data_IF_109867590669
#
_entry.id   IF_109867590669
#
_cell.length_a   1.000
_cell.length_b   1.000
_cell.length_c   1.000
_cell.angle_alpha   90.00
_cell.angle_beta   90.00
_cell.angle_gamma   90.00
#
_symmetry.space_group_name_H-M   'P 1'
#
loop_
_entity.id
_entity.type
_entity.pdbx_description
1 polymer ?
#
# COMPACT_ATOMS: atom_id res chain seq x y z
N UNK A 1 41.67 16.11 -63.81
CA UNK A 1 40.99 16.93 -62.61
C UNK A 1 39.77 16.28 -62.82
N UNK A 2 39.95 15.32 -61.65
CA UNK A 2 38.25 14.72 -60.59
C UNK A 2 38.58 15.22 -59.08
N UNK A 3 37.30 16.02 -58.63
CA UNK A 3 37.45 16.42 -57.25
C UNK A 3 36.98 15.08 -56.67
N UNK A 4 37.88 14.94 -55.81
CA UNK A 4 37.74 13.86 -54.57
C UNK A 4 36.77 14.69 -53.71
N UNK A 5 35.01 14.21 -53.68
CA UNK A 5 34.59 14.90 -52.73
C UNK A 5 34.40 14.09 -51.37
N UNK A 6 35.27 14.77 -50.11
CA UNK A 6 35.38 13.84 -48.70
C UNK A 6 34.23 14.02 -48.02
N UNK A 7 33.33 13.39 -47.91
CA UNK A 7 32.09 13.00 -47.40
C UNK A 7 32.12 13.09 -45.79
N UNK A 8 32.19 13.79 -45.15
CA UNK A 8 31.97 14.21 -43.42
C UNK A 8 30.56 13.53 -42.88
N UNK A 9 31.39 12.32 -42.43
CA UNK A 9 30.75 12.11 -41.24
C UNK A 9 30.55 12.80 -39.80
N UNK A 10 29.02 12.81 -40.30
CA UNK A 10 28.82 13.50 -38.58
C UNK A 10 28.15 12.45 -37.55
N UNK A 11 29.25 12.10 -36.53
CA UNK A 11 29.01 11.23 -35.30
C UNK A 11 27.75 11.66 -34.47
N UNK A 12 26.89 11.69 -34.77
CA UNK A 12 25.80 11.82 -33.56
C UNK A 12 25.96 10.94 -32.47
N UNK A 13 26.98 11.78 -31.62
CA UNK A 13 27.03 11.24 -30.70
C UNK A 13 25.63 11.00 -29.09
N UNK A 14 24.93 9.72 -29.79
CA UNK A 14 24.00 9.19 -28.96
C UNK A 14 24.25 9.75 -26.78
N UNK A 15 23.58 9.93 -26.34
CA UNK A 15 23.47 10.90 -25.32
C UNK A 15 23.54 9.54 -24.28
N UNK A 16 25.08 9.11 -23.91
CA UNK A 16 25.22 8.35 -22.83
C UNK A 16 24.72 8.24 -21.79
N UNK A 17 22.97 7.88 -21.80
CA UNK A 17 22.34 7.98 -20.47
C UNK A 17 22.79 7.09 -19.55
N UNK A 18 23.32 7.39 -18.15
CA UNK A 18 23.83 7.11 -16.92
C UNK A 18 22.77 5.98 -16.84
N UNK A 19 24.19 4.00 -16.18
CA UNK A 19 23.51 3.05 -16.28
C UNK A 19 23.48 3.10 -14.73
N UNK A 20 22.20 2.56 -14.78
CA UNK A 20 21.84 1.69 -13.06
C UNK A 20 22.03 0.53 -12.85
N UNK A 21 23.43 -0.38 -12.76
CA UNK A 21 23.70 -1.49 -12.36
C UNK A 21 23.54 -2.36 -11.37
N UNK A 22 22.47 -3.54 -12.02
CA UNK A 22 21.52 -4.22 -11.06
C UNK A 22 20.82 -3.97 -10.45
N UNK A 23 19.76 -3.08 -10.13
CA UNK A 23 18.96 -2.31 -8.97
C UNK A 23 18.55 -3.42 -8.23
N UNK A 24 18.33 -3.91 -8.58
CA UNK A 24 17.46 -5.25 -7.81
C UNK A 24 18.21 -6.59 -7.68
N UNK A 25 19.52 -6.77 -6.83
CA UNK A 25 20.38 -7.76 -6.39
C UNK A 25 19.54 -8.96 -6.00
N UNK A 26 19.69 -10.22 -6.73
CA UNK A 26 18.63 -11.46 -5.87
C UNK A 26 17.10 -11.49 -5.84
N UNK A 27 16.78 -10.59 -7.01
CA UNK A 27 15.58 -9.93 -6.94
C UNK A 27 15.05 -11.68 -7.23
N UNK A 28 13.56 -11.54 -6.30
CA UNK A 28 12.59 -13.25 -6.76
C UNK A 28 11.24 -12.40 -7.05
N UNK A 29 10.06 -13.24 -7.51
CA UNK A 29 8.66 -12.47 -8.01
C UNK A 29 8.24 -12.26 -6.63
N UNK A 30 7.43 -11.52 -6.67
CA UNK A 30 6.48 -11.07 -5.25
C UNK A 30 7.52 -10.22 -3.82
N UNK A 31 8.65 -10.14 -4.22
CA UNK A 31 9.48 -10.07 -3.00
C UNK A 31 9.97 -8.77 -3.60
N UNK A 32 9.90 -7.75 -2.41
CA UNK A 32 9.66 -6.41 -2.54
C UNK A 32 11.36 -5.81 -2.96
N UNK A 33 11.67 -5.18 -3.95
CA UNK A 33 13.08 -4.01 -4.45
C UNK A 33 12.80 -3.17 -3.61
N UNK A 34 14.13 -2.54 -2.94
CA UNK A 34 13.87 -0.93 -2.62
C UNK A 34 15.21 -0.44 -3.43
N UNK A 35 15.37 0.09 -4.46
CA UNK A 35 16.05 0.98 -5.31
C UNK A 35 16.45 2.52 -4.55
N UNK A 36 17.76 2.61 -3.91
CA UNK A 36 18.30 3.79 -2.98
C UNK A 36 18.80 4.91 -3.84
N UNK A 37 17.91 5.87 -3.78
CA UNK A 37 18.69 6.81 -4.37
C UNK A 37 19.11 8.14 -3.35
N UNK A 38 20.02 8.35 -3.16
CA UNK A 38 21.10 9.48 -2.79
C UNK A 38 21.34 10.78 -3.06
N UNK A 39 20.44 11.63 -3.04
CA UNK A 39 20.69 13.19 -3.25
C UNK A 39 22.08 13.90 -2.90
N UNK A 40 22.72 13.89 -4.39
CA UNK A 40 23.82 15.37 -4.20
C UNK A 40 23.83 16.10 -3.49
N UNK A 41 24.86 16.47 -2.33
CA UNK A 41 24.22 17.48 -1.53
C UNK A 41 24.24 19.25 -2.00
N UNK A 42 24.96 19.02 -3.44
CA UNK A 42 25.41 20.45 -3.97
C UNK A 42 23.60 20.00 -4.86
N UNK A 43 22.81 19.60 -5.34
CA UNK A 43 21.43 19.06 -5.68
C UNK A 43 20.40 19.75 -4.22
N UNK A 44 20.51 18.69 -3.42
CA UNK A 44 19.49 19.35 -2.19
C UNK A 44 19.50 20.48 -1.51
N UNK A 45 20.39 21.14 -1.83
CA UNK A 45 20.31 22.95 -1.55
C UNK A 45 19.31 23.67 -2.37
N UNK A 46 18.72 23.11 -4.20
CA UNK A 46 17.97 23.46 -4.53
C UNK A 46 16.63 23.39 -3.85
N UNK A 47 15.96 22.38 -3.39
CA UNK A 47 14.61 21.93 -2.97
C UNK A 47 14.65 22.58 -1.58
N UNK A 48 13.36 23.11 -1.07
CA UNK A 48 13.03 23.54 0.53
C UNK A 48 12.25 22.85 0.91
N UNK A 49 11.64 21.91 0.82
CA UNK A 49 11.14 20.70 1.26
C UNK A 49 11.27 19.24 -0.19
N UNK A 50 11.80 18.81 0.78
CA UNK A 50 12.09 17.58 -0.03
C UNK A 50 11.41 16.11 -0.42
N UNK A 51 10.01 16.30 0.19
CA UNK A 51 9.17 15.87 -0.05
C UNK A 51 8.38 15.96 -0.67
N UNK A 52 7.80 17.72 -1.12
CA UNK A 52 7.36 18.16 -2.03
C UNK A 52 8.07 18.79 -3.32
N UNK A 53 9.44 19.21 -3.33
CA UNK A 53 10.07 19.97 -4.23
C UNK A 53 10.20 18.24 -5.25
N UNK A 54 10.63 17.63 -4.93
CA UNK A 54 11.54 16.23 -5.64
C UNK A 54 10.11 15.38 -6.13
N UNK A 55 10.60 15.26 -7.40
CA UNK A 55 9.82 14.05 -7.82
C UNK A 55 10.71 12.86 -8.80
N UNK A 56 10.24 11.87 -8.79
CA UNK A 56 11.05 10.73 -8.57
C UNK A 56 10.08 9.93 -9.36
N UNK A 57 10.43 9.21 -10.55
CA UNK A 57 9.65 7.60 -10.43
C UNK A 57 10.00 6.50 -11.66
N UNK A 58 9.81 5.68 -11.62
CA UNK A 58 10.60 4.81 -12.61
C UNK A 58 9.50 3.70 -13.36
N UNK A 59 9.18 3.79 -14.81
CA UNK A 59 8.92 3.43 -15.55
C UNK A 59 9.75 2.05 -15.70
N UNK A 60 8.69 0.63 -15.14
CA UNK A 60 9.58 -0.42 -15.30
C UNK A 60 8.69 -1.14 -16.23
N UNK A 61 10.01 -1.85 -16.97
CA UNK A 61 8.51 -3.17 -18.18
C UNK A 61 9.03 -4.53 -17.46
N UNK A 62 8.22 -5.57 -17.58
CA UNK A 62 8.22 -6.72 -17.53
C UNK A 62 8.88 -7.75 -18.50
N UNK A 63 9.24 -9.06 -17.97
CA UNK A 63 9.59 -9.76 -19.48
C UNK A 63 8.52 -9.89 -20.10
N UNK A 64 7.34 -9.73 -20.06
CA UNK A 64 6.18 -10.18 -20.88
C UNK A 64 5.40 -8.35 -21.00
N UNK A 65 6.83 -7.81 -21.01
CA UNK A 65 5.70 -6.25 -21.26
C UNK A 65 5.03 -5.68 -21.19
N UNK A 66 4.72 -5.97 -19.83
CA UNK A 66 3.80 -4.85 -18.85
C UNK A 66 4.42 -3.53 -18.25
N UNK A 67 3.50 -2.51 -18.30
CA UNK A 67 4.40 -1.61 -17.60
C UNK A 67 3.98 -1.33 -16.40
N UNK A 68 4.56 -0.85 -15.52
CA UNK A 68 4.20 -0.58 -14.64
C UNK A 68 5.11 1.41 -14.21
N UNK A 69 4.36 1.95 -14.08
CA UNK A 69 4.69 3.38 -13.15
C UNK A 69 4.94 3.36 -11.68
N UNK A 70 6.29 3.14 -11.34
CA UNK A 70 6.37 3.11 -9.53
C UNK A 70 6.80 4.51 -9.55
N UNK A 71 6.00 5.11 -8.47
CA UNK A 71 6.40 6.55 -7.76
C UNK A 71 7.82 6.05 -6.56
N UNK A 72 8.77 7.23 -6.76
CA UNK A 72 9.51 7.30 -5.49
C UNK A 72 8.96 7.68 -4.22
N UNK A 73 9.44 7.55 -3.21
CA UNK A 73 9.69 8.53 -2.11
C UNK A 73 10.58 8.62 -1.14
N UNK A 74 10.55 9.92 -0.71
CA UNK A 74 11.45 10.29 0.43
C UNK A 74 11.13 9.67 1.70
N UNK A 75 12.71 9.41 2.21
CA UNK A 75 13.05 8.97 3.12
C UNK A 75 14.08 9.11 4.14
N UNK A 76 13.52 10.39 4.36
CA UNK A 76 14.66 11.21 5.07
C UNK A 76 15.95 11.72 4.67
N UNK A 77 16.63 12.92 5.26
CA UNK A 77 17.72 13.86 4.99
C UNK A 77 17.74 13.71 3.19
N UNK A 78 18.50 12.99 2.90
CA UNK A 78 19.12 13.19 0.89
C UNK A 78 18.13 12.08 0.19
N UNK A 79 17.63 11.02 1.13
CA UNK A 79 17.03 9.92 0.58
C UNK A 79 16.10 9.39 0.02
N UNK A 80 16.12 8.84 -0.99
CA UNK A 80 14.66 8.24 -1.86
C UNK A 80 14.63 7.21 -2.11
N UNK A 81 13.37 5.97 -2.05
CA UNK A 81 13.39 5.05 -2.58
C UNK A 81 12.69 4.62 -4.09
N UNK A 82 12.57 4.12 -5.24
CA UNK A 82 11.94 3.40 -5.38
C UNK A 82 11.47 1.87 -5.34
N UNK A 83 10.26 1.77 -5.34
CA UNK A 83 10.14 0.02 -4.37
C UNK A 83 9.01 -0.67 -5.44
N UNK A 84 10.26 -1.70 -5.87
CA UNK A 84 9.49 -2.54 -6.40
C UNK A 84 9.16 -4.01 -6.17
N UNK A 85 8.15 -4.62 -6.72
CA UNK A 85 8.08 -6.33 -6.51
C UNK A 85 7.84 -6.54 -7.55
N UNK A 86 8.49 -7.36 -8.26
CA UNK A 86 8.46 -7.98 -9.84
C UNK A 86 7.34 -9.16 -9.95
N UNK A 87 6.34 -9.58 -10.61
CA UNK A 87 5.83 -10.17 -10.71
C UNK A 87 5.61 -11.13 -11.71
N UNK A 88 6.92 -11.43 -12.15
CA UNK A 88 7.28 -12.19 -13.15
C UNK A 88 8.26 -12.15 -13.92
N UNK A 89 9.26 -13.60 -13.43
CA UNK A 89 10.61 -14.23 -13.94
C UNK A 89 11.24 -13.48 -15.49
N UNK A 90 12.27 -13.51 -14.91
CA UNK A 90 12.78 -12.74 -15.84
C UNK A 90 13.85 -11.25 -16.19
N UNK A 91 14.36 -10.78 -17.49
CA UNK A 91 14.43 -9.76 -17.70
C UNK A 91 13.59 -8.57 -17.08
N UNK A 92 13.95 -7.69 -16.21
CA UNK A 92 13.55 -6.34 -16.16
C UNK A 92 14.47 -5.16 -16.71
N UNK A 93 13.44 -4.58 -17.23
CA UNK A 93 14.34 -3.04 -17.64
C UNK A 93 13.63 -1.88 -17.09
N UNK A 94 14.15 -0.79 -16.77
CA UNK A 94 13.81 0.35 -15.66
C UNK A 94 13.79 1.61 -16.36
N UNK A 95 13.26 3.13 -16.48
CA UNK A 95 14.06 4.67 -16.56
C UNK A 95 13.64 5.24 -15.85
N UNK A 96 14.54 6.07 -15.63
CA UNK A 96 14.09 7.03 -14.32
C UNK A 96 13.67 7.95 -15.20
N UNK A 97 12.21 9.27 -14.22
CA UNK A 97 11.93 9.84 -14.86
C UNK A 97 12.57 11.29 -13.40
N UNK A 98 12.96 12.03 -13.50
CA UNK A 98 13.26 13.14 -12.03
C UNK A 98 13.47 14.49 -12.46
N UNK A 99 13.11 15.45 -11.32
CA UNK A 99 13.71 17.18 -11.62
C UNK A 99 14.95 16.78 -10.71
N UNK A 100 15.87 15.78 -10.55
CA UNK A 100 17.06 15.60 -9.52
C UNK A 100 17.98 15.46 -11.28
N UNK A 101 18.91 16.41 -11.39
CA UNK A 101 19.60 16.48 -12.74
C UNK A 101 20.27 14.99 -12.69
N UNK A 102 21.18 14.01 -11.66
CA UNK A 102 21.76 13.07 -11.36
C UNK A 102 20.88 12.30 -11.07
N UNK A 103 19.66 11.54 -11.63
CA UNK A 103 18.67 10.88 -11.78
C UNK A 103 18.08 10.86 -12.85
N UNK A 104 17.85 11.97 -13.65
CA UNK A 104 17.03 11.72 -14.50
C UNK A 104 17.18 11.57 -15.87
N UNK A 105 16.74 10.44 -16.61
CA UNK A 105 17.14 9.88 -17.49
C UNK A 105 17.99 8.28 -17.43
N UNK A 106 18.20 8.00 -16.27
CA UNK A 106 18.91 6.55 -16.08
C UNK A 106 18.37 5.87 -16.31
N UNK A 107 19.00 4.69 -16.63
CA UNK A 107 18.17 3.36 -16.90
C UNK A 107 19.29 2.36 -16.39
N UNK A 108 18.33 1.38 -16.59
CA UNK A 108 18.68 -0.11 -15.96
C UNK A 108 18.11 -1.20 -16.45
N UNK A 109 18.95 -2.55 -15.94
CA UNK A 109 17.90 -3.91 -15.82
C UNK A 109 18.51 -4.84 -14.76
N UNK A 110 17.33 -5.33 -14.51
CA UNK A 110 18.04 -6.75 -13.23
C UNK A 110 17.41 -7.70 -13.77
N UNK A 111 17.53 -9.20 -13.12
CA UNK A 111 16.95 -9.97 -13.09
C UNK A 111 16.34 -10.42 -11.86
N UNK A 112 14.83 -10.98 -12.49
CA UNK A 112 14.25 -11.66 -11.11
C UNK A 112 13.76 -13.16 -11.21
N UNK A 113 14.42 -13.73 -10.09
CA UNK A 113 14.33 -15.46 -10.28
C UNK A 113 12.84 -15.45 -9.81
N UNK A 114 12.38 -17.15 -10.49
CA UNK A 114 10.71 -17.13 -9.97
C UNK A 114 10.46 -17.73 -8.62
N UNK A 115 9.62 -17.35 -8.16
CA UNK A 115 9.46 -18.02 -6.56
C UNK A 115 8.19 -18.53 -6.22
N UNK A 116 7.96 -18.89 -5.48
CA UNK A 116 6.59 -20.11 -4.67
C UNK A 116 5.65 -19.24 -4.60
N UNK A 117 5.44 -17.67 -4.89
CA UNK A 117 4.63 -16.38 -4.39
C UNK A 117 3.64 -16.47 -4.92
N UNK A 118 2.30 -16.74 -4.35
CA UNK A 118 0.89 -16.76 -5.16
C UNK A 118 0.67 -15.33 -5.95
N UNK A 119 1.52 -14.40 -5.34
CA UNK A 119 0.91 -12.99 -5.37
C UNK A 119 -0.08 -12.51 -4.61
N UNK A 120 -0.07 -11.29 -5.30
CA UNK A 120 -1.34 -10.66 -4.58
C UNK A 120 -3.04 -10.80 -4.70
N UNK A 121 -3.55 -10.38 -4.19
CA UNK A 121 -5.01 -11.09 -4.14
C UNK A 121 -6.26 -9.98 -4.72
N UNK A 122 -6.80 -10.95 -5.63
CA UNK A 122 -8.12 -10.14 -6.48
C UNK A 122 -9.73 -10.95 -6.15
N UNK A 123 -10.14 -10.46 -6.64
CA UNK A 123 -12.25 -11.01 -6.11
C UNK A 123 -12.19 -12.06 -7.29
N UNK A 124 -12.73 -13.15 -7.00
CA UNK A 124 -12.98 -14.41 -8.07
C UNK A 124 -14.23 -14.74 -7.77
N UNK A 125 -15.03 -15.43 -8.35
CA UNK A 125 -16.32 -16.14 -8.68
C UNK A 125 -17.63 -15.28 -7.49
N UNK A 126 -17.50 -14.07 -8.05
CA UNK A 126 -18.51 -13.01 -7.22
C UNK A 126 -18.24 -13.01 -5.99
N UNK A 127 -18.09 -14.00 -5.12
CA UNK A 127 -17.85 -13.94 -3.58
C UNK A 127 -16.50 -14.21 -3.07
N UNK A 128 -15.60 -14.76 -3.67
CA UNK A 128 -14.58 -15.63 -2.99
C UNK A 128 -12.77 -14.74 -3.46
N UNK A 129 -11.59 -15.09 -2.62
CA UNK A 129 -10.37 -14.29 -3.53
C UNK A 129 -9.89 -15.21 -3.54
N UNK A 130 -9.08 -14.99 -5.03
CA UNK A 130 -7.47 -15.62 -5.37
C UNK A 130 -6.63 -14.69 -5.57
N UNK A 131 -5.26 -15.87 -5.96
CA UNK A 131 -4.21 -14.97 -5.90
C UNK A 131 -4.13 -14.53 -7.33
N UNK A 132 -3.17 -13.45 -7.71
CA UNK A 132 -3.08 -13.05 -8.99
C UNK A 132 -2.15 -13.75 -9.91
N UNK A 133 -1.43 -14.24 -9.27
CA UNK A 133 -0.36 -15.40 -10.55
C UNK A 133 -0.77 -16.74 -10.59
N UNK A 134 -1.58 -17.57 -9.32
CA UNK A 134 -1.69 -18.10 -9.03
C UNK A 134 -3.13 -18.66 -8.95
N UNK A 135 -4.49 -19.48 -9.48
CA UNK A 135 -5.69 -19.41 -9.02
C UNK A 135 -5.59 -20.78 -8.35
N UNK A 136 -5.23 -20.17 -7.03
CA UNK A 136 -4.99 -20.46 -5.66
C UNK A 136 -6.48 -19.91 -5.02
N UNK A 137 -7.54 -20.34 -4.29
CA UNK A 137 -8.10 -19.46 -3.05
C UNK A 137 -7.41 -19.24 -1.74
N UNK A 138 -7.98 -18.19 -1.63
CA UNK A 138 -7.63 -17.59 -0.28
C UNK A 138 -8.62 -17.25 1.04
N UNK A 139 -8.98 -17.36 1.96
CA UNK A 139 -9.59 -17.06 2.80
C UNK A 139 -9.05 -16.16 3.85
N UNK A 140 -9.92 -15.03 4.08
CA UNK A 140 -9.29 -13.77 4.27
C UNK A 140 -9.87 -13.84 5.90
N UNK A 141 -8.95 -14.25 6.65
CA UNK A 141 -8.71 -14.59 8.15
C UNK A 141 -7.96 -13.17 8.99
N UNK A 142 -8.83 -12.75 9.61
CA UNK A 142 -8.06 -11.47 9.87
C UNK A 142 -8.13 -10.75 11.53
N UNK A 143 -7.22 -10.44 12.18
CA UNK A 143 -7.37 -10.29 12.95
C UNK A 143 -7.13 -8.41 13.44
N UNK A 144 -7.39 -7.89 14.25
CA UNK A 144 -7.36 -6.51 14.42
C UNK A 144 -6.32 -5.83 15.27
N UNK A 145 -5.50 -5.37 14.67
CA UNK A 145 -4.39 -4.32 15.67
C UNK A 145 -4.36 -2.93 15.31
N UNK A 146 -4.85 -2.44 15.31
CA UNK A 146 -5.26 -0.71 14.92
C UNK A 146 -3.64 0.07 15.25
N UNK A 147 -2.91 -0.65 16.62
CA UNK A 147 -1.93 0.51 16.81
C UNK A 147 -0.53 -0.47 16.39
N UNK A 148 -0.35 -1.39 15.23
CA UNK A 148 0.70 -2.26 14.95
C UNK A 148 1.33 -1.64 14.70
N UNK A 149 1.74 -0.33 13.99
CA UNK A 149 2.86 0.48 13.84
C UNK A 149 3.54 0.91 15.12
N UNK A 150 2.89 1.20 16.79
CA UNK A 150 3.66 1.94 17.91
C UNK A 150 3.29 0.88 18.89
N UNK A 151 3.01 0.00 18.82
CA UNK A 151 3.57 -1.02 19.72
C UNK A 151 4.53 -1.21 20.22
N UNK A 152 5.52 -1.74 21.21
CA UNK A 152 6.48 -2.06 21.35
C UNK A 152 6.98 -3.02 20.56
N UNK A 153 7.99 -3.43 19.89
CA UNK A 153 8.74 -4.00 18.99
C UNK A 153 8.71 -5.24 19.49
N UNK A 154 9.06 -5.98 20.34
CA UNK A 154 9.30 -6.90 20.57
C UNK A 154 7.75 -8.04 20.95
N UNK A 155 6.72 -7.37 21.82
CA UNK A 155 5.63 -7.01 21.45
C UNK A 155 4.95 -7.89 19.80
N UNK A 156 4.98 -6.56 19.08
CA UNK A 156 4.65 -7.25 17.84
C UNK A 156 5.21 -8.47 16.93
N UNK A 157 6.40 -8.43 17.74
CA UNK A 157 7.27 -9.77 16.97
C UNK A 157 6.18 -11.08 17.40
N UNK A 158 6.07 -10.85 18.81
CA UNK A 158 5.03 -11.95 19.35
C UNK A 158 3.89 -11.85 19.26
N UNK A 159 3.15 -10.84 18.43
CA UNK A 159 1.71 -10.75 18.17
C UNK A 159 2.04 -11.17 16.50
N UNK A 160 2.84 -10.84 15.35
CA UNK A 160 3.48 -11.80 13.99
C UNK A 160 3.61 -13.12 14.25
N UNK A 161 4.40 -13.50 15.50
CA UNK A 161 4.93 -14.89 15.14
C UNK A 161 3.52 -15.52 15.46
N UNK A 162 2.48 -15.49 16.81
CA UNK A 162 1.49 -15.79 17.35
C UNK A 162 0.20 -16.03 16.13
N UNK A 163 0.11 -14.95 15.37
CA UNK A 163 -1.20 -15.10 14.37
C UNK A 163 -0.66 -15.93 13.24
N UNK A 164 0.98 -15.92 12.70
CA UNK A 164 1.25 -17.16 11.54
C UNK A 164 0.92 -18.14 12.39
N UNK A 165 1.48 -18.80 13.58
CA UNK A 165 1.06 -20.15 14.02
C UNK A 165 -0.61 -20.31 13.96
N UNK A 166 -1.25 -19.17 14.76
CA UNK A 166 -2.42 -19.00 14.47
C UNK A 166 -3.41 -19.13 12.94
N UNK A 167 -2.61 -19.18 11.82
CA UNK A 167 -3.06 -19.06 10.73
C UNK A 167 -4.13 -18.19 10.22
N UNK A 168 -3.59 -16.82 11.05
CA UNK A 168 -4.25 -15.41 10.37
C UNK A 168 -3.67 -15.41 8.96
N UNK A 169 -4.20 -15.01 8.47
CA UNK A 169 -3.89 -14.24 6.62
C UNK A 169 -4.19 -12.88 7.20
N UNK A 170 -4.76 -11.98 7.69
CA UNK A 170 -4.93 -10.65 7.71
C UNK A 170 -4.60 -9.82 8.96
N UNK A 171 -3.58 -8.96 9.29
CA UNK A 171 -3.46 -8.21 10.04
C UNK A 171 -3.95 -6.89 9.32
N UNK A 172 -4.71 -5.86 10.18
CA UNK A 172 -5.77 -4.69 10.09
C UNK A 172 -5.22 -3.85 11.18
N UNK A 173 -4.75 -2.55 10.81
CA UNK A 173 -4.22 -1.39 11.04
C UNK A 173 -4.37 -0.30 10.80
N UNK A 174 -3.69 0.96 11.59
CA UNK A 174 -3.44 2.51 10.88
C UNK A 174 -2.08 2.72 10.65
N UNK A 175 -2.51 3.81 9.61
CA UNK A 175 -1.24 4.44 8.96
C UNK A 175 -0.76 5.76 9.71
N UNK A 176 -1.95 6.07 10.15
CA UNK A 176 -2.16 7.63 10.78
C UNK A 176 -2.64 7.70 12.49
N UNK A 177 -2.28 8.10 13.58
CA UNK A 177 -3.31 7.82 14.43
C UNK A 177 -3.72 8.88 15.04
N UNK A 178 -5.18 8.87 15.11
CA UNK A 178 -5.97 10.27 15.68
C UNK A 178 -5.31 11.28 16.97
N UNK A 179 -5.06 10.17 17.82
CA UNK A 179 -4.29 10.24 19.17
C UNK A 179 -2.47 10.72 19.34
N UNK A 180 -2.40 11.97 18.41
CA UNK A 180 -0.99 12.50 18.38
C UNK A 180 -0.73 12.87 19.92
N UNK A 181 -1.12 12.61 21.55
CA UNK A 181 -0.91 12.61 22.51
C UNK A 181 -0.29 11.50 22.65
N UNK A 182 -0.79 10.31 22.58
CA UNK A 182 0.20 8.81 22.90
C UNK A 182 1.00 8.27 21.91
N UNK A 183 0.76 8.67 20.66
CA UNK A 183 1.04 8.03 19.55
C UNK A 183 2.54 9.17 18.86
N UNK A 184 2.99 8.23 17.99
CA UNK A 184 3.95 9.28 17.43
C UNK A 184 3.16 9.89 16.19
N UNK A 185 3.54 10.66 16.24
CA UNK A 185 3.14 11.36 14.72
C UNK A 185 3.53 10.81 13.17
N UNK A 186 2.54 10.25 12.40
CA UNK A 186 3.02 9.97 11.19
C UNK A 186 3.28 11.42 10.18
N UNK A 187 2.72 12.46 10.27
CA UNK A 187 2.72 13.94 10.03
C UNK A 187 2.94 14.99 11.08
N UNK A 188 4.09 15.35 10.65
CA UNK A 188 4.23 17.14 11.62
C UNK A 188 3.56 17.64 11.19
N UNK A 189 3.10 17.94 9.43
CA UNK A 189 2.50 18.50 8.89
C UNK A 189 2.02 18.40 7.84
N UNK A 190 1.01 18.49 6.89
CA UNK A 190 0.09 17.87 6.57
C UNK A 190 1.32 17.99 5.11
N UNK A 191 2.28 18.34 5.11
CA UNK A 191 3.20 18.38 3.85
C UNK A 191 5.12 17.91 4.35
N UNK A 192 4.75 17.60 5.58
CA UNK A 192 5.83 16.66 6.30
C UNK A 192 5.77 15.57 6.82
N UNK A 193 6.31 14.54 6.04
CA UNK A 193 6.01 13.08 7.00
C UNK A 193 7.21 13.35 7.97
N UNK A 194 6.67 11.99 8.92
CA UNK A 194 8.06 11.50 9.55
C UNK A 194 8.45 10.23 9.46
N UNK A 195 9.64 10.24 8.39
CA UNK A 195 10.85 9.27 8.24
C UNK A 195 10.51 7.75 9.23
N UNK A 196 11.05 8.00 10.32
CA UNK A 196 10.96 6.99 11.30
C UNK A 196 9.61 6.30 11.53
N UNK A 197 8.74 7.04 11.69
CA UNK A 197 7.29 6.40 11.21
C UNK A 197 7.38 5.05 10.67
N UNK A 198 7.47 5.53 9.05
CA UNK A 198 7.05 5.06 8.22
C UNK A 198 8.24 3.82 7.83
N UNK A 199 9.54 3.95 8.07
CA UNK A 199 10.86 3.04 8.08
C UNK A 199 10.01 2.23 9.28
N UNK A 200 9.51 2.28 10.54
CA UNK A 200 9.16 1.09 11.73
C UNK A 200 7.94 0.50 10.82
N UNK A 201 7.05 1.62 10.01
CA UNK A 201 5.75 0.50 9.46
C UNK A 201 6.38 -0.32 8.25
N UNK A 202 7.79 -0.18 7.57
CA UNK A 202 7.55 -0.84 6.38
C UNK A 202 8.22 -2.05 6.69
N UNK A 203 9.34 -2.02 8.03
CA UNK A 203 10.14 -2.58 8.70
C UNK A 203 8.87 -4.28 9.09
N UNK A 204 7.83 -3.65 9.94
CA UNK A 204 6.47 -4.36 10.42
C UNK A 204 5.77 -5.19 9.04
N UNK A 205 5.41 -4.43 8.36
CA UNK A 205 4.76 -4.55 6.66
C UNK A 205 5.45 -6.13 6.20
N UNK A 206 6.81 -5.53 6.65
CA UNK A 206 7.40 -6.92 5.86
C UNK A 206 7.40 -8.12 6.54
N UNK A 207 7.71 -7.67 7.27
CA UNK A 207 7.74 -8.84 8.70
C UNK A 207 6.43 -9.47 8.54
N UNK A 208 5.28 -8.82 8.87
CA UNK A 208 3.97 -10.02 8.35
C UNK A 208 4.15 -10.47 7.07
N UNK A 209 4.38 -9.78 5.67
CA UNK A 209 4.14 -10.65 4.56
C UNK A 209 4.87 -11.45 4.90
N UNK A 210 6.41 -11.73 4.86
CA UNK A 210 6.93 -12.59 5.19
C UNK A 210 6.28 -13.98 6.06
N UNK A 211 5.83 -13.96 7.05
CA UNK A 211 4.79 -14.63 7.51
C UNK A 211 3.58 -15.29 6.44
N UNK A 212 3.33 -14.56 5.57
CA UNK A 212 1.85 -14.88 4.50
C UNK A 212 0.70 -14.19 4.91
N UNK A 213 0.95 -12.76 5.88
CA UNK A 213 -0.13 -12.03 5.99
C UNK A 213 0.19 -10.55 5.58
N UNK A 214 -1.07 -10.74 4.72
CA UNK A 214 -1.57 -9.32 4.02
C UNK A 214 -1.75 -8.32 5.52
N UNK A 215 -1.43 -7.00 5.33
CA UNK A 215 -1.66 -5.88 6.09
C UNK A 215 -2.70 -5.12 5.49
N UNK A 216 -4.12 -5.21 6.26
CA UNK A 216 -5.33 -4.11 5.84
C UNK A 216 -5.01 -3.17 6.46
N UNK A 217 -4.70 -2.52 5.08
CA UNK A 217 -4.07 -1.19 5.47
C UNK A 217 -4.71 0.64 5.89
N UNK A 218 -5.17 0.44 6.97
CA UNK A 218 -6.23 1.17 7.41
C UNK A 218 -5.30 3.44 6.85
N UNK A 219 -5.99 3.91 6.01
CA UNK A 219 -5.00 5.11 6.01
C UNK A 219 -5.77 6.21 6.88
N UNK A 220 -6.53 6.58 7.94
CA UNK A 220 -6.47 7.37 8.65
C UNK A 220 -8.10 6.38 9.58
N UNK A 221 -8.17 7.26 10.95
CA UNK A 221 -9.22 6.86 11.62
C UNK A 221 -10.26 7.70 11.55
N UNK A 222 -11.14 7.39 12.13
CA UNK A 222 -12.92 7.82 12.03
C UNK A 222 -13.07 9.58 12.25
N UNK A 223 -13.38 9.78 12.82
CA UNK A 223 -14.25 10.92 13.16
C UNK A 223 -13.29 12.40 12.72
N UNK A 224 -13.36 12.51 11.00
CA UNK A 224 -12.84 13.40 10.04
C UNK A 224 -11.34 13.57 10.49
N UNK A 225 -10.80 12.07 10.94
CA UNK A 225 -9.30 12.34 10.89
C UNK A 225 -8.73 12.86 10.09
N UNK A 226 -8.49 11.89 8.66
CA UNK A 226 -8.18 12.62 7.65
C UNK A 226 -8.14 14.00 6.93
N UNK A 227 -8.88 14.47 6.92
CA UNK A 227 -9.50 15.35 7.05
C UNK A 227 -8.86 16.77 7.51
N UNK A 228 -9.05 16.61 8.83
CA UNK A 228 -8.27 17.20 9.70
C UNK A 228 -6.98 17.05 9.17
N UNK A 229 -5.95 16.29 9.20
CA UNK A 229 -4.54 15.85 9.08
C UNK A 229 -4.27 16.59 7.52
N UNK A 230 -5.09 16.63 6.72
CA UNK A 230 -5.17 16.68 5.15
C UNK A 230 -6.15 17.20 4.75
N UNK A 231 -6.53 19.13 5.25
CA UNK A 231 -7.82 20.08 4.39
C UNK A 231 -8.09 19.92 2.80
N UNK A 232 -6.68 20.19 2.71
CA UNK A 232 -6.84 20.19 0.97
C UNK A 232 -6.84 19.19 0.11
N UNK A 233 -6.95 19.55 -0.74
CA UNK A 233 -7.57 18.38 -2.45
C UNK A 233 -5.57 18.23 -2.10
N UNK A 234 -4.65 18.57 -2.78
CA UNK A 234 -3.43 18.48 -2.97
C UNK A 234 -2.95 18.15 -1.32
N UNK A 235 -3.31 17.96 -0.72
CA UNK A 235 -2.36 17.89 0.77
C UNK A 235 -2.70 15.89 0.52
N UNK A 236 -4.15 15.49 0.22
CA UNK A 236 -4.54 14.45 0.24
C UNK A 236 -3.96 13.99 -1.00
N UNK A 237 -3.48 14.40 -2.43
CA UNK A 237 -3.33 13.52 -3.34
C UNK A 237 -1.67 13.06 -2.77
N UNK A 238 -1.07 14.11 -2.66
CA UNK A 238 0.78 14.13 -1.75
C UNK A 238 0.56 12.66 -0.88
N UNK A 239 -0.34 12.37 0.02
CA UNK A 239 -0.11 11.53 1.00
C UNK A 239 -0.62 10.38 0.28
N UNK A 240 -1.90 9.92 -0.69
CA UNK A 240 -1.96 9.20 -1.42
C UNK A 240 -0.78 8.34 -2.38
N UNK A 241 -0.16 9.32 -2.84
CA UNK A 241 0.83 8.70 -3.88
C UNK A 241 2.32 8.40 -2.93
N UNK A 242 2.56 9.02 -1.97
CA UNK A 242 3.72 8.23 -1.10
C UNK A 242 3.25 7.45 -0.61
N UNK A 243 1.76 6.92 -0.11
CA UNK A 243 1.21 5.63 0.06
C UNK A 243 1.54 4.47 -0.82
N UNK A 244 0.83 4.62 -2.29
CA UNK A 244 1.45 3.81 -2.98
C UNK A 244 2.94 3.65 -3.24
N UNK A 245 3.36 4.65 -3.29
CA UNK A 245 4.95 4.70 -3.66
C UNK A 245 5.88 3.67 -2.82
N UNK A 246 5.33 3.77 -1.40
CA UNK A 246 6.10 2.82 0.00
C UNK A 246 5.14 1.75 -0.41
N UNK A 247 4.10 1.57 -0.23
CA UNK A 247 3.08 0.37 -0.06
C UNK A 247 2.60 -0.62 -0.85
N UNK A 248 2.86 -0.03 -1.92
CA UNK A 248 1.98 -0.54 -3.05
C UNK A 248 2.73 -2.09 -3.27
N UNK A 249 4.22 -2.24 -3.50
CA UNK A 249 5.04 -3.27 -3.70
C UNK A 249 4.26 -4.90 -2.43
N UNK A 250 4.19 -3.97 -1.38
CA UNK A 250 3.99 -4.92 -0.25
C UNK A 250 2.63 -5.39 -0.52
N UNK A 251 2.58 -6.94 -0.42
CA UNK A 251 0.87 -7.82 0.26
C UNK A 251 0.24 -6.82 1.44
N UNK A 252 -0.28 -5.90 0.96
CA UNK A 252 -1.59 -5.26 1.28
C UNK A 252 -2.61 -5.08 0.74
N UNK A 253 -3.79 -4.65 1.60
CA UNK A 253 -5.23 -4.44 1.04
C UNK A 253 -5.31 -2.81 1.57
N UNK A 254 -6.12 -1.93 0.64
CA UNK A 254 -6.15 -0.81 1.23
C UNK A 254 -7.60 -0.18 1.68
N UNK A 255 -7.67 0.30 2.94
CA UNK A 255 -9.24 0.85 3.50
C UNK A 255 -8.99 2.07 3.33
N UNK A 256 -9.80 2.91 3.30
CA UNK A 256 -9.79 4.46 3.28
C UNK A 256 -9.93 4.82 4.65
N UNK A 257 -10.52 4.65 5.62
CA UNK A 257 -10.93 5.46 6.88
C UNK A 257 -11.35 4.26 8.25
N UNK A 258 -11.06 4.12 9.37
CA UNK A 258 -11.92 3.65 10.14
C UNK A 258 -13.31 3.77 10.08
N UNK A 259 -14.08 4.54 10.32
CA UNK A 259 -15.89 4.72 10.02
C UNK A 259 -16.17 5.86 9.19
N UNK A 260 -16.25 5.60 8.00
CA UNK A 260 -16.34 6.52 6.81
C UNK A 260 -18.20 7.68 7.21
N UNK A 261 -19.34 6.72 8.06
CA UNK A 261 -20.14 7.79 8.34
C UNK A 261 -19.55 8.67 9.62
N UNK A 262 -18.68 8.83 10.65
CA UNK A 262 -18.15 9.59 10.84
C UNK A 262 -17.38 11.20 10.16
N UNK A 263 -17.62 10.70 9.05
CA UNK A 263 -16.91 12.00 8.12
C UNK A 263 -18.17 12.97 7.82
N UNK A 264 -17.97 14.37 7.56
CA UNK A 264 -18.97 14.65 7.50
C UNK A 264 -20.00 14.47 5.97
N UNK A 265 -18.65 14.07 4.81
CA UNK A 265 -19.02 14.12 3.93
C UNK A 265 -18.39 12.79 3.77
N UNK A 266 -17.95 11.59 3.89
CA UNK A 266 -17.44 10.29 4.16
C UNK A 266 -17.58 9.91 2.19
N UNK A 267 -18.72 9.57 1.91
CA UNK A 267 -19.16 9.16 0.37
C UNK A 267 -17.94 10.14 -0.51
N UNK A 268 -18.20 11.74 -0.11
CA UNK A 268 -17.43 12.12 -1.45
C UNK A 268 -15.78 11.55 -1.32
N UNK A 269 -15.01 12.00 0.28
CA UNK A 269 -14.10 11.89 0.82
C UNK A 269 -13.64 10.53 -0.03
N UNK A 270 -14.39 9.36 0.20
CA UNK A 270 -13.98 7.84 -0.01
C UNK A 270 -14.16 7.77 -1.72
N UNK A 271 -14.74 8.33 -2.30
CA UNK A 271 -14.64 8.41 -3.65
C UNK A 271 -13.37 8.87 -4.28
N UNK A 272 -13.34 10.35 -4.02
CA UNK A 272 -11.63 10.84 -4.29
C UNK A 272 -10.71 10.05 -3.81
N UNK A 273 -10.36 9.36 -2.75
CA UNK A 273 -9.38 8.52 -2.44
C UNK A 273 -9.15 7.26 -2.85
N UNK A 274 -10.30 6.65 -3.60
CA UNK A 274 -10.82 5.21 -3.56
C UNK A 274 -10.46 5.20 -5.36
N UNK A 275 -10.92 6.73 -5.97
CA UNK A 275 -10.62 6.32 -7.37
C UNK A 275 -9.18 6.57 -7.52
N UNK A 276 -8.32 7.66 -6.50
CA UNK A 276 -7.31 7.73 -6.49
C UNK A 276 -6.30 6.08 -6.76
N UNK A 277 -6.87 5.63 -5.89
CA UNK A 277 -6.02 4.57 -5.60
C UNK A 277 -6.10 3.00 -6.87
N UNK A 278 -7.58 3.65 -7.40
CA UNK A 278 -7.88 2.77 -8.86
C UNK A 278 -7.10 2.63 -10.00
N UNK A 279 -6.75 4.23 -9.68
CA UNK A 279 -6.28 4.81 -10.61
C UNK A 279 -4.38 4.38 -10.92
N UNK A 280 -3.57 4.75 -9.65
CA UNK A 280 -2.30 4.40 -9.47
C UNK A 280 -1.49 3.92 -8.94
N UNK A 281 -2.82 3.06 -8.23
CA UNK A 281 -1.77 1.78 -7.75
C UNK A 281 -1.79 0.63 -8.99
N UNK A 282 -0.01 0.54 -9.20
CA UNK A 282 0.06 -0.25 -10.37
C UNK A 282 -0.49 -1.72 -10.18
N UNK A 283 -0.43 -2.71 -8.91
CA UNK A 283 -0.67 -3.82 -8.92
C UNK A 283 -2.27 -4.10 -8.49
N UNK A 284 -2.69 -2.94 -8.71
CA UNK A 284 -4.76 -3.17 -8.15
C UNK A 284 -5.15 -3.91 -6.90
N UNK A 285 -4.04 -3.44 -6.03
CA UNK A 285 -4.86 -4.30 -4.33
C UNK A 285 -6.07 -4.39 -4.15
N UNK A 286 -6.94 -5.24 -3.39
CA UNK A 286 -8.05 -4.85 -2.80
C UNK A 286 -8.21 -3.90 -2.41
N UNK A 287 -9.46 -2.78 -2.20
CA UNK A 287 -9.69 -1.59 -1.49
C UNK A 287 -11.14 -1.56 -1.19
N UNK A 288 -11.54 -1.17 0.17
CA UNK A 288 -12.36 -0.67 0.31
C UNK A 288 -12.23 0.22 1.61
N UNK A 289 -13.42 0.46 2.47
CA UNK A 289 -13.38 1.20 3.54
C UNK A 289 -14.21 0.78 4.49
N UNK A 290 -13.94 0.78 6.11
CA UNK A 290 -14.63 0.03 6.79
C UNK A 290 -15.95 1.18 7.27
N UNK A 291 -16.76 0.82 8.24
CA UNK A 291 -17.94 1.32 8.43
C UNK A 291 -18.74 1.03 9.67
N UNK A 292 -19.67 2.38 10.20
CA UNK A 292 -20.59 1.98 11.55
C UNK A 292 -21.65 0.60 10.89
N UNK A 293 -21.85 0.28 9.41
CA UNK A 293 -22.54 -1.07 9.58
C UNK A 293 -22.19 -1.50 8.41
N UNK A 294 -22.39 -0.57 6.48
CA UNK A 294 -22.30 -1.64 6.00
C UNK A 294 -21.42 -0.38 4.80
N UNK A 295 -20.54 -1.11 3.97
CA UNK A 295 -19.84 -0.09 2.81
C UNK A 295 -20.81 -0.69 1.50
N UNK A 296 -21.51 -1.01 1.60
CA UNK A 296 -22.60 -1.45 0.28
C UNK A 296 -22.77 -0.55 -0.57
N UNK A 297 -23.45 0.39 -0.07
CA UNK A 297 -23.84 1.83 -0.74
C UNK A 297 -22.97 2.83 -1.51
N UNK A 298 -21.61 2.50 -1.01
CA UNK A 298 -20.92 3.34 -2.08
C UNK A 298 -19.96 2.35 -3.05
N UNK A 299 -20.46 0.71 -3.38
CA UNK A 299 -20.39 0.18 -4.24
C UNK A 299 -19.94 0.18 -6.04
N UNK A 300 -21.70 1.22 -5.95
CA UNK A 300 -21.73 1.84 -7.61
C UNK A 300 -20.91 2.88 -7.75
N UNK A 301 -19.75 3.95 -6.59
CA UNK A 301 -19.12 4.71 -6.96
C UNK A 301 -17.67 3.91 -7.60
N UNK A 302 -18.03 2.43 -8.21
CA UNK A 302 -16.98 2.11 -8.78
C UNK A 302 -15.31 1.71 -8.49
N UNK A 303 -15.26 2.13 -6.90
CA UNK A 303 -14.06 2.40 -7.08
C UNK A 303 -12.92 1.08 -5.86
N UNK A 304 -14.42 0.49 -5.61
CA UNK A 304 -14.21 -0.54 -4.29
C UNK A 304 -14.50 -1.92 -5.13
N UNK A 305 -13.13 -3.05 -4.40
CA UNK A 305 -13.02 -4.36 -5.04
C UNK A 305 -14.29 -5.24 -3.80
N UNK A 306 -14.77 -4.67 -2.60
CA UNK A 306 -15.26 -6.05 -1.37
C UNK A 306 -15.85 -4.71 -1.17
N UNK A 307 -17.08 -5.25 -0.21
CA UNK A 307 -18.13 -4.50 0.83
C UNK A 307 -17.61 -5.24 2.29
N UNK A 308 -17.03 -3.90 3.44
CA UNK A 308 -16.73 -4.34 4.75
C UNK A 308 -18.14 -3.96 5.53
N UNK A 309 -18.58 -4.85 6.64
CA UNK A 309 -19.36 -4.60 7.42
C UNK A 309 -18.52 -4.72 9.13
N UNK A 310 -19.36 -3.96 9.40
CA UNK A 310 -19.41 -3.86 11.21
C UNK A 310 -20.85 -4.15 11.35
N UNK A 311 -21.65 -5.53 12.00
CA UNK A 311 -22.26 -5.86 12.39
C UNK A 311 -22.29 -7.57 13.15
N UNK A 312 -22.76 -7.87 14.10
CA UNK A 312 -23.29 -8.41 14.57
C UNK A 312 -24.57 -9.13 14.15
N UNK A 313 -25.73 -8.78 13.26
CA UNK A 313 -26.38 -8.99 12.78
C UNK A 313 -26.16 -9.65 11.13
N UNK A 314 -26.80 -11.25 10.77
CA UNK A 314 -26.47 -12.03 9.99
C UNK A 314 -27.53 -11.31 9.03
N UNK A 315 -28.85 -10.49 8.78
CA UNK A 315 -29.94 -10.61 8.14
C UNK A 315 -28.94 -9.95 6.87
N UNK A 316 -28.58 -8.23 7.75
CA UNK A 316 -27.74 -7.58 6.55
C UNK A 316 -26.85 -8.27 5.62
N UNK A 317 -26.28 -8.41 6.17
CA UNK A 317 -25.18 -9.31 4.73
C UNK A 317 -26.16 -10.37 4.15
N UNK A 318 -26.65 -11.44 4.71
CA UNK A 318 -27.36 -12.35 3.76
C UNK A 318 -28.64 -11.14 2.79
N UNK A 319 -29.12 -10.41 3.14
CA UNK A 319 -30.13 -9.72 2.34
C UNK A 319 -29.11 -8.67 0.70
N UNK A 320 -27.50 -8.15 1.03
CA UNK A 320 -27.38 -7.79 0.69
C UNK A 320 -26.61 -8.79 -0.31
N UNK A 321 -26.42 -9.91 0.56
CA UNK A 321 -25.72 -10.97 -0.50
C UNK A 321 -26.53 -11.37 -2.01
N UNK A 322 -28.23 -11.14 -1.98
CA UNK A 322 -28.31 -11.63 -2.77
C UNK A 322 -28.34 -10.13 -3.85
N UNK A 323 -28.14 -9.00 -3.67
CA UNK A 323 -28.93 -7.65 -4.58
C UNK A 323 -26.83 -7.40 -4.91
N UNK A 324 -25.82 -7.28 -4.37
CA UNK A 324 -24.47 -6.57 -4.60
C UNK A 324 -23.55 -8.26 -4.79
N UNK A 325 -23.40 -7.84 -6.11
CA UNK A 325 -22.10 -9.62 -6.58
C UNK A 325 -20.91 -9.13 -6.14
N UNK A 326 -20.63 -9.22 -4.52
CA UNK A 326 -18.77 -8.60 -4.43
C UNK A 326 -18.82 -9.36 -3.42
N UNK A 327 -17.66 -9.82 -2.97
CA UNK A 327 -16.46 -10.21 -1.74
C UNK A 327 -17.37 -9.19 -0.96
N UNK A 328 -17.14 -9.96 0.71
CA UNK A 328 -17.75 -9.52 1.74
C UNK A 328 -16.68 -9.59 2.95
N UNK A 329 -16.53 -9.20 3.51
CA UNK A 329 -16.02 -9.44 4.79
C UNK A 329 -15.95 -8.74 6.27
N UNK A 330 -16.57 -9.50 7.35
CA UNK A 330 -16.86 -8.56 8.28
C UNK A 330 -15.99 -8.50 9.10
N UNK A 331 -15.71 -7.19 9.10
CA UNK A 331 -13.87 -6.40 9.84
C UNK A 331 -14.76 -6.45 11.35
N UNK A 332 -15.48 -6.16 11.59
CA UNK A 332 -16.10 -6.20 13.32
C UNK A 332 -17.20 -6.64 13.40
N UNK A 333 -17.15 -8.12 13.92
CA UNK A 333 -18.68 -8.40 14.20
C UNK A 333 -18.51 -8.33 16.09
N UNK A 334 -17.97 -8.15 16.34
CA UNK A 334 -17.26 -8.40 17.86
C UNK A 334 -15.99 -8.14 18.48
N UNK A 335 -15.81 -7.52 19.38
CA UNK A 335 -14.31 -8.15 20.35
C UNK A 335 -14.45 -9.30 21.65
N UNK A 336 -13.44 -10.24 21.19
CA UNK A 336 -13.26 -11.17 22.24
C UNK A 336 -13.16 -10.42 24.00
N UNK A 337 -13.53 -10.80 25.16
CA UNK A 337 -13.11 -10.19 26.34
C UNK A 337 -12.49 -11.32 26.81
N UNK A 338 -11.25 -11.43 26.42
CA UNK A 338 -9.79 -12.25 27.00
C UNK A 338 -10.10 -12.21 28.51
N UNK A 339 -10.52 -11.86 29.34
CA UNK A 339 -10.31 -11.48 30.90
C UNK A 339 -9.85 -9.74 30.91
N UNK A 340 -9.45 -9.39 30.37
CA UNK A 340 -9.18 -7.91 29.75
C UNK A 340 -10.18 -6.94 30.41
N UNK A 341 -11.34 -6.89 30.43
CA UNK A 341 -12.59 -6.38 30.75
C UNK A 341 -13.56 -5.92 29.56
N UNK A 342 -14.56 -5.18 30.11
CA UNK A 342 -15.91 -4.54 28.79
C UNK A 342 -15.48 -2.97 28.56
N UNK A 343 -14.87 -3.08 27.49
CA UNK A 343 -15.08 -1.26 26.92
C UNK A 343 -16.34 -1.06 26.35
N UNK A 344 -17.06 -1.75 25.43
CA UNK A 344 -18.22 -1.39 24.92
C UNK A 344 -19.04 -2.49 24.68
N UNK A 345 -20.45 -2.80 24.45
CA UNK A 345 -21.16 -3.52 24.40
C UNK A 345 -21.00 -5.03 23.62
N UNK A 346 -20.35 -4.61 22.57
CA UNK A 346 -19.72 -5.58 21.65
C UNK A 346 -18.45 -6.79 21.88
N UNK A 347 -18.10 -6.58 23.28
CA UNK A 347 -17.17 -6.94 23.94
C UNK A 347 -17.62 -8.26 24.46
N UNK A 348 -17.50 -9.51 24.32
CA UNK A 348 -18.10 -10.69 24.24
C UNK A 348 -17.29 -11.87 25.04
N UNK A 349 -18.12 -12.97 25.57
CA UNK A 349 -17.17 -14.37 25.79
C UNK A 349 -17.04 -14.73 24.67
N UNK A 350 -16.06 -16.13 24.83
CA UNK A 350 -15.13 -16.81 23.58
C UNK A 350 -16.44 -17.83 22.97
N UNK A 351 -17.19 -18.15 23.31
CA UNK A 351 -18.40 -18.63 22.71
C UNK A 351 -19.27 -17.76 22.54
N UNK A 352 -19.83 -16.96 22.62
CA UNK A 352 -20.58 -15.88 21.74
C UNK A 352 -19.82 -15.52 20.72
N UNK A 353 -18.10 -14.66 20.90
CA UNK A 353 -17.65 -14.86 19.59
C UNK A 353 -17.21 -16.09 18.32
N UNK A 354 -17.09 -16.64 18.71
CA UNK A 354 -17.06 -18.20 18.06
C UNK A 354 -17.89 -18.28 17.01
N UNK A 355 -19.70 -18.22 17.91
CA UNK A 355 -20.67 -18.35 17.01
C UNK A 355 -20.82 -17.38 16.06
N UNK A 356 -20.17 -16.20 16.54
CA UNK A 356 -20.50 -15.19 15.27
C UNK A 356 -19.85 -14.93 14.08
N UNK A 357 -18.03 -15.27 14.91
CA UNK A 357 -17.21 -15.97 13.49
C UNK A 357 -17.64 -16.92 12.33
N UNK A 358 -18.33 -17.75 12.93
CA UNK A 358 -19.12 -18.85 12.06
C UNK A 358 -20.09 -18.75 11.14
#
# INVERSE_FOLDING_TARGET
MNPCRAALWLLLAAPAFAQIDNPCPGAQTMQVCDIVFEMPAAEASRFRNPYLDVSLQAEFRSPKFRTFLMPGFWDGGNRYIIRIAPVEAGEWLLRISSNVQAWNGQRGQFQAAESNDPGFLRPANLFHWSYTEKRQPHLWMGDTCYTFPWIDRALFDQIAAKRAEQKFTHLRGLVIHPDDTKYRKAFLSPDQPNPEHFQELDARIRALNAKGIFVDLVLAGDQNHLVKVFPEFRQRERFLRYMIARYSPFKITWQGVQEFEEYSDGRALLKEIGTFLKTHDPFQHPRSTHTTRTSGPLLPDGWMTHILYQSSDDQLGAIERQVLLSPRINAEFAYEDSGAGKSHPHHIDTATFRKRLW
#
